data_IF_866009083813
#
_entry.id   IF_866009083813
#
_cell.length_a   1.000
_cell.length_b   1.000
_cell.length_c   1.000
_cell.angle_alpha   90.00
_cell.angle_beta   90.00
_cell.angle_gamma   90.00
#
_symmetry.space_group_name_H-M   'P 1'
#
loop_
_entity.id
_entity.type
_entity.pdbx_description
1 polymer ?
#
# COMPACT_ATOMS: atom_id res chain seq x y z
N UNK A 1 -12.73 11.36 14.17
CA UNK A 1 -10.99 11.30 13.73
C UNK A 1 -10.78 12.42 13.29
N UNK A 2 -9.91 13.10 13.66
CA UNK A 2 -9.26 14.37 13.27
C UNK A 2 -8.10 13.91 12.20
N UNK A 3 -8.16 15.40 11.40
CA UNK A 3 -6.81 15.02 10.27
C UNK A 3 -5.36 14.09 10.67
N UNK A 4 -4.88 14.32 11.91
CA UNK A 4 -3.90 13.76 12.40
C UNK A 4 -4.13 12.12 12.44
N UNK A 5 -4.87 11.92 13.25
CA UNK A 5 -5.11 10.94 13.54
C UNK A 5 -5.64 9.72 12.69
N UNK A 6 -5.70 10.40 11.37
CA UNK A 6 -6.32 9.57 10.22
C UNK A 6 -4.99 9.92 9.03
N UNK A 7 -4.02 10.62 9.10
CA UNK A 7 -2.93 9.99 9.07
C UNK A 7 -2.09 9.48 9.56
N UNK A 8 -2.21 9.16 10.78
CA UNK A 8 -1.51 8.44 11.38
C UNK A 8 -1.90 6.84 10.85
N UNK A 9 -3.12 6.70 10.87
CA UNK A 9 -3.95 5.38 10.23
C UNK A 9 -3.12 5.18 9.33
N UNK A 10 -3.37 5.68 7.65
CA UNK A 10 -3.11 5.77 6.92
C UNK A 10 -1.45 5.74 6.79
N UNK A 11 -0.69 5.98 7.47
CA UNK A 11 0.75 5.96 7.51
C UNK A 11 1.41 4.60 8.21
N UNK A 12 0.35 4.03 9.34
CA UNK A 12 0.37 3.00 9.87
C UNK A 12 0.34 1.37 8.94
N UNK A 13 -0.18 1.72 7.74
CA UNK A 13 -0.31 0.89 6.83
C UNK A 13 0.65 1.11 6.13
N UNK A 14 1.50 2.13 5.32
CA UNK A 14 2.74 2.16 5.05
C UNK A 14 4.02 1.72 5.43
N UNK A 15 3.78 2.13 6.79
CA UNK A 15 5.41 1.58 7.74
C UNK A 15 5.12 0.83 8.06
N UNK A 16 5.76 -0.18 7.19
CA UNK A 16 6.57 -1.71 7.08
C UNK A 16 7.13 -1.80 6.06
N UNK A 17 8.75 -2.17 6.15
CA UNK A 17 9.20 -2.37 4.99
C UNK A 17 8.99 -3.37 3.60
N UNK A 18 8.31 -4.31 4.22
CA UNK A 18 7.37 -5.05 3.34
C UNK A 18 6.91 -4.76 2.37
N UNK A 19 5.86 -4.46 3.02
CA UNK A 19 4.85 -3.72 2.36
C UNK A 19 5.30 -2.35 1.32
N UNK A 20 6.15 -1.83 1.89
CA UNK A 20 6.98 -0.74 1.43
C UNK A 20 7.77 -1.56 -0.25
N UNK A 21 8.28 -2.56 -0.03
CA UNK A 21 8.95 -3.18 -1.29
C UNK A 21 7.81 -4.02 -1.94
N UNK A 22 6.52 -4.44 -2.06
CA UNK A 22 5.53 -5.01 -2.21
C UNK A 22 5.21 -3.78 -2.96
N UNK A 23 4.84 -2.94 -3.01
CA UNK A 23 4.07 -1.60 -3.27
C UNK A 23 5.14 -1.33 -4.51
N UNK A 24 6.83 -1.19 -3.96
CA UNK A 24 7.42 -0.30 -4.83
C UNK A 24 7.56 -1.72 -6.26
N UNK A 25 7.29 -2.69 -5.88
CA UNK A 25 7.71 -4.21 -6.93
C UNK A 25 6.28 -3.91 -8.30
N UNK A 26 5.45 -3.80 -7.28
CA UNK A 26 3.99 -3.70 -7.89
C UNK A 26 3.91 -2.48 -9.12
N UNK A 27 4.56 -1.17 -8.78
CA UNK A 27 4.46 0.09 -9.23
C UNK A 27 5.52 -0.26 -10.29
N UNK A 28 6.52 -1.22 -10.28
CA UNK A 28 6.52 -1.29 -11.51
C UNK A 28 6.23 -1.97 -12.61
N UNK A 29 5.17 -2.69 -12.37
CA UNK A 29 4.31 -3.50 -13.31
C UNK A 29 3.42 -4.21 -12.91
N UNK A 30 2.54 -4.77 -13.47
CA UNK A 30 1.27 -5.62 -12.87
C UNK A 30 2.07 -6.98 -12.06
N UNK A 31 1.90 -7.77 -11.23
CA UNK A 31 2.83 -8.70 -11.27
C UNK A 31 1.34 -9.44 -10.03
N UNK A 32 1.83 -11.21 -10.22
CA UNK A 32 0.93 -11.85 -9.74
C UNK A 32 1.69 -12.13 -8.09
N UNK A 33 1.08 -12.78 -7.50
CA UNK A 33 1.28 -13.08 -6.14
C UNK A 33 2.61 -14.26 -5.62
N UNK A 34 2.60 -14.93 -6.59
CA UNK A 34 3.30 -16.26 -7.41
C UNK A 34 4.78 -15.78 -7.32
N UNK A 35 4.54 -14.15 -8.16
CA UNK A 35 6.25 -14.08 -8.60
C UNK A 35 6.49 -12.85 -7.30
N UNK A 36 5.85 -12.60 -6.38
CA UNK A 36 6.41 -11.50 -5.53
C UNK A 36 6.94 -12.70 -4.38
N UNK A 37 6.17 -13.57 -3.87
CA UNK A 37 7.09 -15.18 -3.51
C UNK A 37 8.02 -14.81 -3.56
N UNK A 38 8.46 -15.38 -4.89
CA UNK A 38 9.96 -15.38 -4.94
C UNK A 38 10.95 -13.95 -5.05
N UNK A 39 10.33 -13.24 -5.51
CA UNK A 39 11.14 -11.52 -5.61
C UNK A 39 11.42 -11.35 -3.93
N UNK A 40 11.15 -11.25 -3.33
CA UNK A 40 10.80 -10.67 -1.93
C UNK A 40 11.53 -11.99 -0.40
N UNK A 41 11.58 -13.53 -0.97
CA UNK A 41 11.64 -14.62 -0.60
C UNK A 41 11.13 -14.41 0.99
N UNK A 42 9.57 -14.45 0.92
CA UNK A 42 9.09 -14.53 2.17
C UNK A 42 7.72 -15.45 2.02
N UNK A 43 7.36 -16.06 2.93
CA UNK A 43 6.69 -17.10 3.16
C UNK A 43 4.80 -16.75 2.60
N UNK A 44 4.09 -17.64 1.83
CA UNK A 44 2.85 -17.45 1.23
C UNK A 44 2.12 -16.64 2.53
N UNK A 45 1.77 -17.29 3.55
CA UNK A 45 0.75 -16.41 4.26
C UNK A 45 1.38 -14.88 4.79
N UNK A 46 2.21 -14.68 4.67
CA UNK A 46 3.40 -14.07 5.44
C UNK A 46 3.24 -12.66 3.81
N UNK A 47 3.01 -13.06 2.77
CA UNK A 47 2.75 -12.67 1.48
C UNK A 47 0.97 -12.09 1.57
N UNK A 48 0.21 -13.13 1.82
CA UNK A 48 -1.46 -12.53 1.63
C UNK A 48 -1.57 -12.04 3.09
N UNK A 49 -0.87 -11.87 3.99
CA UNK A 49 -1.44 -11.11 4.96
C UNK A 49 -1.13 -9.36 4.56
N UNK A 50 0.21 -9.43 4.18
CA UNK A 50 0.22 -8.09 3.59
C UNK A 50 -0.54 -7.40 2.28
N UNK A 51 -0.58 -8.32 1.73
CA UNK A 51 -1.75 -8.22 0.12
C UNK A 51 -2.90 -7.68 0.64
N UNK A 52 -3.19 -8.19 1.82
CA UNK A 52 -4.23 -8.05 2.42
C UNK A 52 -4.57 -6.36 3.04
N UNK A 53 -3.73 -6.25 3.97
CA UNK A 53 -3.80 -5.12 4.35
C UNK A 53 -3.98 -3.75 3.48
N UNK A 54 -2.82 -4.06 2.25
CA UNK A 54 -2.88 -3.00 1.38
C UNK A 54 -3.86 -2.85 0.17
N UNK A 55 -4.64 -3.97 0.13
CA UNK A 55 -5.76 -4.01 -0.50
C UNK A 55 -7.16 -3.43 -0.32
N UNK A 56 -7.09 -3.89 1.23
CA UNK A 56 -8.20 -3.72 2.04
C UNK A 56 -8.28 -1.73 2.50
N UNK A 57 -7.29 -1.31 2.51
CA UNK A 57 -6.87 -0.15 2.62
C UNK A 57 -6.80 0.53 1.42
N UNK A 58 -6.69 0.18 -0.02
CA UNK A 58 -7.14 1.20 -1.00
C UNK A 58 -5.77 1.23 -2.02
N UNK A 59 -5.02 0.61 -1.61
CA UNK A 59 -3.28 1.06 -2.09
C UNK A 59 -3.18 -0.07 -3.10
N UNK A 60 -3.79 -1.27 -3.58
CA UNK A 60 -3.72 -1.91 -4.52
C UNK A 60 -5.01 -2.63 -4.80
N UNK A 61 -5.23 -3.30 -6.19
CA UNK A 61 -6.38 -3.90 -6.46
C UNK A 61 -5.55 -5.29 -6.86
N UNK A 62 -6.74 -6.01 -6.67
CA UNK A 62 -5.97 -7.40 -7.63
C UNK A 62 -7.21 -7.55 -8.39
N UNK A 63 -6.54 -7.89 -9.61
CA UNK A 63 -7.58 -8.47 -10.61
C UNK A 63 -7.22 -10.02 -11.08
N UNK A 64 -8.62 -10.91 -11.11
CA UNK A 64 -8.34 -12.37 -11.83
C UNK A 64 -8.16 -12.36 -12.71
N UNK A 65 -7.21 -13.12 -13.44
CA UNK A 65 -6.54 -12.87 -14.82
C UNK A 65 -6.63 -14.69 -14.75
N UNK A 66 -7.72 -15.59 -15.81
CA UNK A 66 -7.18 -16.93 -15.68
C UNK A 66 -7.20 -17.55 -14.24
N UNK A 67 -6.05 -18.56 -13.41
CA UNK A 67 -5.70 -18.96 -12.52
C UNK A 67 -5.06 -18.17 -11.12
N UNK A 68 -4.81 -16.95 -11.93
CA UNK A 68 -3.63 -16.05 -11.12
C UNK A 68 -4.42 -14.92 -10.95
N UNK A 69 -4.03 -14.08 -9.86
CA UNK A 69 -4.30 -12.72 -9.69
C UNK A 69 -3.36 -11.86 -9.91
N UNK A 70 -3.58 -10.70 -10.41
CA UNK A 70 -2.11 -9.83 -11.06
C UNK A 70 -2.61 -8.67 -9.80
N UNK A 71 -1.47 -7.84 -9.46
CA UNK A 71 -2.09 -6.81 -8.31
C UNK A 71 -1.37 -5.47 -9.18
N UNK A 72 -2.08 -4.66 -9.40
CA UNK A 72 -1.65 -2.88 -10.09
C UNK A 72 -1.62 -2.13 -8.65
N UNK A 73 -1.03 -0.81 -8.48
CA UNK A 73 -1.19 -0.26 -7.54
C UNK A 73 -2.43 0.80 -7.85
N UNK A 74 -3.13 1.24 -6.98
CA UNK A 74 -3.62 2.60 -7.28
C UNK A 74 -2.77 3.95 -7.07
N UNK A 75 -2.71 4.46 -7.92
CA UNK A 75 -2.14 5.35 -8.14
C UNK A 75 -3.07 6.99 -7.24
N UNK A 76 -4.19 6.85 -7.24
CA UNK A 76 -4.91 7.91 -7.09
C UNK A 76 -4.97 7.80 -5.16
N UNK A 77 -4.90 6.51 -4.92
CA UNK A 77 -4.38 6.40 -3.18
C UNK A 77 -3.28 7.07 -2.58
N UNK A 78 -1.94 6.39 -3.59
CA UNK A 78 -0.96 7.12 -3.25
C UNK A 78 -0.61 8.83 -3.33
N UNK A 79 -1.76 9.37 -4.28
CA UNK A 79 -1.41 10.79 -4.66
C UNK A 79 -2.27 11.58 -3.28
N UNK A 80 -3.23 10.70 -2.89
CA UNK A 80 -4.34 11.61 -1.81
C UNK A 80 -3.23 10.86 -0.63
N UNK A 81 -2.39 10.02 -0.18
CA UNK A 81 -1.84 10.67 0.79
C UNK A 81 -0.78 11.37 0.87
N UNK A 82 0.02 12.02 -0.52
CA UNK A 82 0.86 12.79 -0.31
C UNK A 82 0.15 14.19 -0.34
N UNK A 83 -0.87 14.40 -1.09
CA UNK A 83 -1.41 15.91 -1.02
C UNK A 83 -2.09 15.86 0.88
N UNK A 84 -2.73 14.90 1.57
CA UNK A 84 -3.11 15.10 2.29
C UNK A 84 -1.47 15.19 3.42
N UNK A 85 -0.32 14.45 3.38
CA UNK A 85 0.78 15.07 3.89
C UNK A 85 0.66 16.51 4.01
N UNK A 86 1.07 17.05 2.93
CA UNK A 86 1.42 18.34 2.49
C UNK A 86 0.48 19.03 3.42
N UNK A 87 -1.06 18.55 2.87
CA UNK A 87 -1.93 19.58 3.81
C UNK A 87 -2.03 19.81 5.31
N UNK A 88 -1.27 18.83 6.20
CA UNK A 88 -1.05 19.15 7.41
C UNK A 88 0.11 19.51 7.45
N UNK A 89 1.20 19.60 6.80
CA UNK A 89 2.36 20.93 7.12
C UNK A 89 1.69 22.81 6.81
N UNK A 90 0.71 22.55 6.26
CA UNK A 90 0.54 24.10 6.04
C UNK A 90 -0.52 24.10 7.59
N UNK A 91 -1.25 23.14 8.24
CA UNK A 91 -1.86 23.57 9.65
C UNK A 91 -1.36 24.64 10.35
N UNK A 92 -1.61 25.24 11.05
CA UNK A 92 -1.08 26.12 12.20
C UNK A 92 -1.18 25.65 13.30
N UNK A 93 -0.60 25.09 14.21
CA UNK A 93 -0.87 24.48 15.85
C UNK A 93 -0.19 25.95 16.65
N UNK A 94 -0.87 26.00 17.59
CA UNK A 94 -0.52 26.56 18.33
C UNK A 94 0.06 26.60 19.81
N UNK A 95 0.87 26.62 20.20
CA UNK A 95 1.86 25.90 21.14
C UNK A 95 1.60 27.12 22.51
#
# INVERSE_FOLDING_TARGET
MNKYERMEKILKVLADHTRLKILSRIYQGEVCGCDLIHCLDISQPTLSHHLKVLSSNGFIEGNRKGNRILYTVNMESLEEVETMFKALMDEEITC
#
